data_IF_769222690511
#
_entry.id   IF_769222690511
#
_cell.length_a   1.000
_cell.length_b   1.000
_cell.length_c   1.000
_cell.angle_alpha   90.00
_cell.angle_beta   90.00
_cell.angle_gamma   90.00
#
_symmetry.space_group_name_H-M   'P 1'
#
loop_
_entity.id
_entity.type
_entity.pdbx_description
1 polymer ?
#
# COMPACT_ATOMS: atom_id res chain seq x y z
N UNK A 1 29.60 1.95 -7.09
CA UNK A 1 28.89 0.29 -7.56
C UNK A 1 27.31 1.00 -5.77
N UNK A 2 26.53 0.93 -6.42
CA UNK A 2 25.20 1.28 -5.39
C UNK A 2 24.31 1.36 -6.56
N UNK A 3 23.40 0.99 -7.48
CA UNK A 3 22.21 1.32 -8.15
C UNK A 3 21.21 1.63 -7.26
N UNK A 4 20.95 2.41 -6.66
CA UNK A 4 19.48 2.58 -6.17
C UNK A 4 18.58 2.36 -7.32
N UNK A 5 18.26 1.05 -7.25
CA UNK A 5 16.53 0.65 -7.87
C UNK A 5 15.73 1.63 -7.49
N UNK A 6 15.40 2.57 -8.42
CA UNK A 6 13.86 3.41 -7.58
C UNK A 6 13.18 2.48 -8.32
N UNK A 7 12.68 1.59 -7.70
CA UNK A 7 11.38 1.16 -8.18
C UNK A 7 10.14 1.84 -8.58
N UNK A 8 10.63 2.58 -9.89
CA UNK A 8 9.28 3.59 -10.33
C UNK A 8 8.03 2.25 -10.15
N UNK A 9 7.35 2.76 -9.26
CA UNK A 9 6.04 2.66 -9.07
C UNK A 9 5.23 2.49 -10.64
N UNK A 10 4.96 1.12 -11.61
CA UNK A 10 4.29 1.14 -12.29
C UNK A 10 3.15 1.28 -12.63
N UNK A 11 2.62 2.38 -11.86
CA UNK A 11 1.17 3.04 -12.14
C UNK A 11 0.03 2.42 -13.34
N UNK A 12 0.90 1.88 -14.60
CA UNK A 12 0.49 1.49 -15.67
C UNK A 12 0.67 0.02 -15.49
N UNK A 13 0.49 -0.68 -14.11
CA UNK A 13 -0.21 -2.08 -14.06
C UNK A 13 -1.23 -1.98 -12.96
N UNK A 14 -1.81 -1.08 -13.00
CA UNK A 14 -2.99 -0.91 -11.83
C UNK A 14 -4.03 -1.58 -12.64
N UNK A 15 -4.82 -2.40 -12.09
CA UNK A 15 -5.91 -2.96 -12.13
C UNK A 15 -6.96 -1.93 -12.81
N UNK A 16 -7.96 -2.46 -13.54
CA UNK A 16 -8.98 -1.24 -14.32
C UNK A 16 -9.82 -1.27 -12.63
N UNK A 17 -9.14 -0.26 -12.06
CA UNK A 17 -9.66 0.31 -10.75
C UNK A 17 -10.62 1.58 -11.08
N UNK A 18 -11.96 1.45 -10.92
CA UNK A 18 -12.98 2.64 -10.83
C UNK A 18 -12.17 3.83 -10.32
N UNK A 19 -12.38 4.82 -10.47
CA UNK A 19 -12.43 6.24 -9.76
C UNK A 19 -12.39 6.29 -8.56
N UNK A 20 -13.79 5.78 -8.35
CA UNK A 20 -14.01 5.39 -6.75
C UNK A 20 -13.25 4.49 -5.96
N UNK A 21 -12.51 3.84 -6.35
CA UNK A 21 -11.55 2.76 -5.98
C UNK A 21 -10.21 3.63 -5.57
N UNK A 22 -9.76 4.14 -6.84
CA UNK A 22 -8.68 4.62 -6.73
C UNK A 22 -8.57 6.17 -5.54
N UNK A 23 -9.85 6.81 -5.86
CA UNK A 23 -9.95 7.60 -4.23
C UNK A 23 -10.16 7.08 -2.95
N UNK A 24 -10.71 5.51 -2.94
CA UNK A 24 -10.51 4.95 -1.68
C UNK A 24 -9.24 4.58 -1.06
N UNK A 25 -8.59 4.20 -2.46
CA UNK A 25 -6.83 3.94 -2.24
C UNK A 25 -6.19 4.61 -1.63
N UNK A 26 -6.29 5.77 -2.03
CA UNK A 26 -5.70 7.00 -1.75
C UNK A 26 -5.98 7.66 -0.35
N UNK A 27 -7.15 7.69 0.19
CA UNK A 27 -8.06 8.20 1.31
C UNK A 27 -7.24 6.91 2.45
N UNK A 28 -7.24 5.87 2.00
CA UNK A 28 -7.06 4.33 3.18
C UNK A 28 -5.38 4.54 3.34
N UNK A 29 -4.93 4.73 2.27
CA UNK A 29 -3.32 4.83 2.59
C UNK A 29 -2.94 6.46 3.69
N UNK A 30 -3.89 7.38 2.76
CA UNK A 30 -3.56 8.49 3.37
C UNK A 30 -3.43 8.49 5.58
N UNK A 31 -4.67 7.94 5.66
CA UNK A 31 -5.37 7.72 6.86
C UNK A 31 -4.36 6.63 7.56
N UNK A 32 -3.93 5.89 6.56
CA UNK A 32 -2.46 4.99 7.33
C UNK A 32 -1.17 4.86 7.91
N UNK A 33 -0.65 6.11 6.69
CA UNK A 33 0.32 6.76 7.48
C UNK A 33 0.34 7.96 8.18
N UNK A 34 -0.91 8.76 8.34
CA UNK A 34 -1.29 9.39 9.60
C UNK A 34 -1.49 8.68 11.15
N UNK A 35 -2.19 7.53 10.69
CA UNK A 35 -1.86 6.82 12.16
C UNK A 35 -0.92 5.94 12.57
N UNK A 36 0.08 5.48 11.33
CA UNK A 36 1.40 4.99 11.91
C UNK A 36 2.64 5.99 12.17
N UNK A 37 2.42 7.41 11.58
CA UNK A 37 3.54 8.83 11.66
C UNK A 37 4.29 7.98 10.75
N UNK A 38 3.90 7.61 9.54
CA UNK A 38 4.96 7.18 8.02
C UNK A 38 5.09 8.62 7.49
N UNK A 39 5.98 9.08 6.99
CA UNK A 39 5.97 10.14 5.76
C UNK A 39 5.15 9.24 4.56
N UNK A 40 4.37 10.13 3.93
CA UNK A 40 3.95 9.82 2.49
C UNK A 40 4.60 9.32 1.23
N UNK A 41 5.67 10.33 1.67
CA UNK A 41 7.13 10.00 0.33
C UNK A 41 7.68 8.76 0.90
N UNK A 42 8.19 7.91 2.04
CA UNK A 42 9.00 7.19 2.24
C UNK A 42 8.54 5.84 1.97
N UNK A 43 9.62 4.80 2.19
CA UNK A 43 9.23 3.41 1.34
C UNK A 43 8.60 2.71 1.99
N UNK A 44 8.47 3.11 3.40
CA UNK A 44 6.74 2.33 4.20
C UNK A 44 5.60 2.74 3.21
N UNK A 45 5.41 3.72 2.96
CA UNK A 45 4.36 4.56 2.62
C UNK A 45 4.31 3.80 1.11
N UNK A 46 5.17 3.74 0.69
CA UNK A 46 4.98 3.19 -1.13
C UNK A 46 4.91 1.48 -0.76
N UNK A 47 5.19 0.99 0.19
CA UNK A 47 5.10 -0.62 0.69
C UNK A 47 4.20 -1.07 0.76
N UNK A 48 2.84 0.28 1.77
CA UNK A 48 1.77 0.46 2.26
C UNK A 48 0.80 0.24 0.86
N UNK A 49 0.95 1.12 -0.09
CA UNK A 49 0.37 1.59 -1.50
C UNK A 49 -0.26 0.21 -2.23
N UNK A 50 1.44 -0.09 -2.53
CA UNK A 50 1.48 -1.96 -3.34
C UNK A 50 0.91 -3.20 -2.39
N UNK A 51 0.94 -2.89 -0.97
CA UNK A 51 -0.14 -3.73 -0.42
C UNK A 51 -1.44 -3.87 -0.68
N UNK A 52 -2.50 -2.17 -0.39
CA UNK A 52 -3.25 -1.83 -0.58
C UNK A 52 -3.89 -2.10 -1.98
N UNK A 53 -3.01 -2.04 -2.91
CA UNK A 53 -3.36 -2.24 -4.55
C UNK A 53 -3.33 -3.59 -4.98
N UNK A 54 -2.54 -4.55 -4.04
CA UNK A 54 -2.61 -6.05 -4.48
C UNK A 54 -3.97 -6.33 -3.30
N UNK A 55 -4.01 -5.57 -3.03
CA UNK A 55 -5.54 -6.81 -1.78
C UNK A 55 -6.71 -6.20 -2.55
N UNK A 56 -6.97 -5.07 -3.30
CA UNK A 56 -8.14 -4.77 -3.66
C UNK A 56 -8.09 -5.03 -5.53
N UNK A 57 -6.78 -5.67 -5.58
CA UNK A 57 -6.31 -6.49 -7.05
C UNK A 57 -7.65 -7.82 -6.68
N UNK A 58 -7.22 -8.04 -5.73
CA UNK A 58 -7.38 -9.30 -5.50
C UNK A 58 -8.90 -9.80 -4.67
N UNK A 59 -9.43 -8.67 -4.40
CA UNK A 59 -11.08 -8.53 -3.81
C UNK A 59 -11.60 -6.82 -4.51
N UNK A 60 -11.52 -6.94 -5.68
CA UNK A 60 -12.20 -5.39 -5.68
C UNK A 60 -13.63 -4.72 -5.24
N UNK A 61 -14.55 -5.59 -4.24
CA UNK A 61 -15.56 -5.65 -3.53
C UNK A 61 -15.13 -5.24 -2.21
N UNK A 62 -13.87 -4.84 -1.87
CA UNK A 62 -13.50 -4.45 -0.48
C UNK A 62 -13.77 -2.76 -0.03
N UNK A 63 -14.88 -2.79 1.06
CA UNK A 63 -14.63 -1.35 1.69
C UNK A 63 -13.62 -1.12 2.56
N UNK A 64 -13.49 0.61 1.90
CA UNK A 64 -12.32 1.20 3.20
C UNK A 64 -12.03 0.82 4.77
N UNK A 65 -13.12 0.23 4.95
CA UNK A 65 -12.78 -0.42 6.43
C UNK A 65 -11.90 -1.95 6.00
N UNK A 66 -12.65 -2.37 5.19
CA UNK A 66 -12.06 -4.33 5.35
C UNK A 66 -10.54 -4.17 4.50
N UNK A 67 -10.59 -3.03 3.50
CA UNK A 67 -9.46 -2.48 2.77
C UNK A 67 -7.87 -2.07 3.83
N UNK A 68 -8.48 -1.01 4.96
CA UNK A 68 -7.94 -0.79 5.77
C UNK A 68 -7.32 -1.80 6.79
N UNK A 69 -8.21 -2.70 7.68
CA UNK A 69 -7.66 -4.12 8.07
C UNK A 69 -6.78 -4.90 7.54
N UNK A 70 -7.19 -4.97 6.13
CA UNK A 70 -6.41 -5.99 5.78
C UNK A 70 -4.60 -5.44 5.36
N UNK A 71 -4.59 -4.02 5.08
CA UNK A 71 -3.54 -3.32 4.96
C UNK A 71 -2.67 -3.17 6.40
N UNK A 72 -3.86 -3.15 7.42
CA UNK A 72 -3.07 -3.48 8.70
C UNK A 72 -2.12 -4.96 8.93
N UNK A 73 -3.06 -5.46 8.86
CA UNK A 73 -2.01 -7.14 8.78
C UNK A 73 -1.26 -7.46 7.71
N UNK A 74 -1.08 -6.93 6.71
CA UNK A 74 -0.27 -7.32 5.74
C UNK A 74 1.07 -6.33 6.27
N UNK A 75 0.73 -5.18 6.12
CA UNK A 75 1.84 -4.56 6.75
C UNK A 75 2.76 -4.85 8.21
N UNK A 76 2.02 -5.47 8.82
CA UNK A 76 2.45 -6.12 10.55
C UNK A 76 3.63 -7.29 9.84
N UNK A 77 2.95 -8.40 8.83
CA UNK A 77 3.62 -9.35 8.55
C UNK A 77 4.95 -8.71 7.51
N UNK A 78 4.60 -8.38 7.01
CA UNK A 78 5.94 -7.81 6.37
C UNK A 78 6.72 -7.17 7.16
N UNK A 79 6.30 -6.37 8.14
CA UNK A 79 7.74 -5.78 9.31
C UNK A 79 8.20 -7.02 9.80
N UNK A 80 7.40 -7.79 10.21
CA UNK A 80 8.09 -9.36 10.58
C UNK A 80 8.57 -10.18 9.81
N UNK A 81 8.50 -10.61 8.48
CA UNK A 81 9.25 -10.86 7.57
C UNK A 81 10.77 -10.16 7.18
N UNK A 82 10.94 -8.90 8.06
CA UNK A 82 12.28 -8.36 7.45
C UNK A 82 13.14 -8.70 8.51
N UNK A 83 14.48 -9.87 7.88
CA UNK A 83 14.95 -10.56 8.69
C UNK A 83 16.24 -8.82 9.47
N UNK A 84 15.86 -9.08 10.65
CA UNK A 84 16.98 -7.56 11.34
C UNK A 84 18.30 -8.84 11.24
N UNK A 85 18.64 -8.02 10.16
CA UNK A 85 20.07 -8.10 9.46
C UNK A 85 20.98 -6.35 10.12
#
# INVERSE_FOLDING_TARGET
>A
MGEATIMSLNLLNLPELSERQIEMLAKVIADWCDANSVDVGGDCAQAAYAAAVDLLSANTNLSAGQLRQALDVRMAEKRREEPSL
#
